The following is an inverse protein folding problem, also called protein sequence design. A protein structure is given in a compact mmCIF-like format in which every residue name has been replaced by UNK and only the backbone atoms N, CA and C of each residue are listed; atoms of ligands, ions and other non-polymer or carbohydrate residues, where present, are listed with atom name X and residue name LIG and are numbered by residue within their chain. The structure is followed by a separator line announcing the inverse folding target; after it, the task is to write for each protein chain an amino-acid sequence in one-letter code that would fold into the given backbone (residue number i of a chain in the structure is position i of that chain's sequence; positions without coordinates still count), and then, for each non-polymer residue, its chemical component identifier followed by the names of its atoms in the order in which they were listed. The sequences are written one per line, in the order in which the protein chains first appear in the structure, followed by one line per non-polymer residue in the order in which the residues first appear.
data_IF_293646588676
#
_entry.id   IF_293646588676
#
_cell.length_a   1.000
_cell.length_b   1.000
_cell.length_c   1.000
_cell.angle_alpha   90.00
_cell.angle_beta   90.00
_cell.angle_gamma   90.00
#
_symmetry.space_group_name_H-M   'P 1'
#
loop_
_entity.id
_entity.type
_entity.pdbx_description
1 polymer ?
#
# COMPACT_ATOMS: atom_id res chain seq x y z
N UNK A 1 -14.59 10.44 10.22
CA UNK A 1 -13.65 10.08 10.70
C UNK A 1 -12.52 10.90 10.98
N UNK A 2 -12.17 11.14 12.25
CA UNK A 2 -10.77 12.22 12.62
C UNK A 2 -9.03 11.06 13.01
N UNK A 3 -8.05 11.53 12.58
CA UNK A 3 -7.28 10.92 12.73
C UNK A 3 -6.27 11.43 13.43
N UNK A 4 -5.57 11.85 15.04
CA UNK A 4 -4.09 12.32 14.89
C UNK A 4 -3.06 11.77 14.45
N UNK A 5 -2.30 12.30 13.49
CA UNK A 5 -0.99 11.40 13.06
C UNK A 5 0.26 12.25 13.40
N UNK A 6 1.12 12.27 13.90
CA UNK A 6 2.56 13.03 13.57
C UNK A 6 1.83 14.25 13.98
N UNK A 7 1.79 15.03 15.20
CA UNK A 7 0.65 16.18 15.23
C UNK A 7 -0.10 17.08 14.06
N UNK A 8 -0.20 16.12 13.31
CA UNK A 8 -1.38 16.40 11.95
C UNK A 8 -2.52 16.09 12.32
N UNK A 9 -3.92 16.87 12.41
CA UNK A 9 -5.12 16.84 12.54
C UNK A 9 -5.58 16.38 11.01
N UNK A 10 -6.38 15.02 10.76
CA UNK A 10 -6.73 14.44 9.75
C UNK A 10 -8.54 14.37 9.99
N UNK A 11 -9.39 15.10 9.16
CA UNK A 11 -10.73 14.63 8.91
C UNK A 11 -11.30 13.94 7.83
N UNK A 12 -11.59 12.91 7.40
CA UNK A 12 -12.61 12.75 6.42
C UNK A 12 -14.19 12.18 6.51
N UNK A 13 -14.93 12.48 5.29
CA UNK A 13 -15.82 11.93 5.47
C UNK A 13 -16.58 10.76 4.94
N UNK A 14 -15.99 9.51 5.38
CA UNK A 14 -16.22 8.26 4.20
C UNK A 14 -16.73 7.22 5.30
N UNK A 15 -17.03 6.10 4.76
CA UNK A 15 -17.47 4.64 5.44
C UNK A 15 -16.24 4.19 6.46
N UNK A 16 -17.85 2.81 7.20
CA UNK A 16 -16.60 2.16 8.18
C UNK A 16 -16.00 1.24 7.42
N UNK A 17 -15.96 0.78 6.50
CA UNK A 17 -15.35 0.17 5.95
C UNK A 17 -14.27 0.51 5.12
N UNK A 18 -14.06 2.02 4.48
CA UNK A 18 -12.99 2.31 4.41
C UNK A 18 -11.55 2.77 5.14
N UNK A 19 -12.92 3.05 6.97
CA UNK A 19 -11.42 3.64 8.21
C UNK A 19 -11.29 2.11 8.58
N UNK A 20 -11.67 0.60 8.21
CA UNK A 20 -10.99 -0.84 8.74
C UNK A 20 -9.80 -0.56 7.32
N UNK A 21 -10.29 -0.78 6.47
CA UNK A 21 -9.11 -1.05 5.69
C UNK A 21 -7.87 -0.44 5.51
N UNK A 22 -7.97 1.08 5.75
CA UNK A 22 -6.60 1.87 5.67
C UNK A 22 -5.77 1.22 7.13
N UNK A 23 -6.71 0.86 8.43
CA UNK A 23 -6.02 0.12 9.67
C UNK A 23 -5.79 -0.34 9.42
N UNK A 24 -6.05 -1.78 8.82
CA UNK A 24 -5.83 -2.52 8.90
C UNK A 24 -4.58 -3.27 7.96
N UNK A 25 -4.44 -2.06 6.83
CA UNK A 25 -3.19 -1.91 5.71
C UNK A 25 -1.86 -1.32 6.75
N UNK A 26 -1.99 -0.85 7.75
CA UNK A 26 -1.52 -0.49 8.52
C UNK A 26 -0.83 -1.11 9.89
N UNK A 27 -1.78 -2.13 10.53
CA UNK A 27 -1.80 -3.13 11.33
C UNK A 27 -1.15 -4.56 10.23
N UNK A 28 -1.37 -4.50 9.53
CA UNK A 28 -0.91 -5.40 8.53
C UNK A 28 0.82 -5.00 8.04
N UNK A 29 1.42 -4.30 7.68
CA UNK A 29 2.89 -3.86 7.73
C UNK A 29 3.42 -3.63 8.42
N UNK A 30 2.52 -3.41 9.83
CA UNK A 30 3.34 -3.67 11.06
C UNK A 30 3.80 -4.50 12.02
N UNK A 31 2.72 -6.17 11.15
CA UNK A 31 2.73 -6.93 12.36
C UNK A 31 3.83 -7.79 12.57
N UNK A 32 5.05 -7.70 11.55
CA UNK A 32 6.23 -8.81 11.24
C UNK A 32 5.99 -9.68 10.42
N UNK A 33 5.12 -9.69 9.82
CA UNK A 33 4.16 -10.56 9.16
C UNK A 33 5.52 -10.33 8.00
N UNK A 34 6.08 -11.47 6.76
CA UNK A 34 7.30 -11.29 6.19
C UNK A 34 7.38 -10.82 4.83
N UNK A 35 6.07 -11.19 4.56
CA UNK A 35 5.26 -10.78 2.91
C UNK A 35 5.43 -9.31 2.98
N UNK A 36 4.62 -8.56 4.01
CA UNK A 36 4.13 -7.27 4.20
C UNK A 36 5.28 -6.45 4.75
N UNK A 37 6.51 -6.70 5.20
CA UNK A 37 7.71 -6.34 5.73
C UNK A 37 8.38 -5.21 5.22
N UNK A 38 8.14 -5.35 3.46
CA UNK A 38 8.54 -3.72 2.53
C UNK A 38 7.19 -2.79 2.60
N UNK A 39 6.45 -2.62 3.10
CA UNK A 39 5.73 -2.06 3.53
C UNK A 39 5.92 -1.16 4.69
N UNK A 40 6.71 -1.68 5.22
CA UNK A 40 7.17 -0.83 6.77
C UNK A 40 7.51 0.49 6.42
N UNK A 41 8.40 0.92 5.91
CA UNK A 41 8.82 2.78 5.37
C UNK A 41 7.17 3.21 5.05
N UNK A 42 6.48 2.59 4.43
CA UNK A 42 5.23 3.55 4.22
C UNK A 42 4.02 3.15 5.07
N UNK A 43 4.30 2.60 6.14
CA UNK A 43 3.32 2.64 7.36
C UNK A 43 3.98 3.41 8.07
N UNK A 44 4.97 3.42 8.37
CA UNK A 44 6.30 4.93 9.12
C UNK A 44 5.56 5.91 8.66
N UNK A 45 5.42 6.51 7.51
CA UNK A 45 4.91 7.61 6.76
C UNK A 45 3.35 7.27 6.04
N UNK A 46 2.59 6.90 7.02
CA UNK A 46 1.03 5.95 6.51
C UNK A 46 0.64 7.44 6.16
N UNK A 47 -0.30 7.19 4.82
CA UNK A 47 -1.07 7.97 4.58
C UNK A 47 -2.29 7.48 4.79
N UNK A 48 -3.81 7.57 5.88
CA UNK A 48 -4.95 7.06 5.89
C UNK A 48 -5.87 7.48 4.50
N UNK A 49 -6.40 6.31 4.40
CA UNK A 49 -7.58 6.79 3.41
C UNK A 49 -7.01 6.72 1.74
N UNK A 50 -6.04 6.71 1.56
CA UNK A 50 -5.33 6.26 0.01
C UNK A 50 -6.31 5.98 -1.00
N UNK A 51 -5.68 6.90 -2.16
CA UNK A 51 -6.45 5.89 -3.57
C UNK A 51 -5.43 5.12 -4.43
N UNK A 52 -5.83 4.23 -5.26
CA UNK A 52 -4.78 3.70 -6.19
C UNK A 52 -3.56 4.53 -6.57
N UNK A 53 -3.69 5.80 -7.58
CA UNK A 53 -2.62 6.65 -7.76
C UNK A 53 -1.72 7.10 -6.35
N UNK A 54 -2.37 7.48 -5.12
CA UNK A 54 -1.54 7.61 -4.54
C UNK A 54 -0.31 6.41 -3.38
N UNK A 55 -1.40 5.71 -3.71
CA UNK A 55 -0.85 4.56 -3.32
C UNK A 55 0.13 3.91 -4.28
N UNK A 56 0.07 3.47 -5.84
CA UNK A 56 0.90 3.66 -6.40
C UNK A 56 2.43 4.51 -6.73
N UNK A 57 2.42 5.88 -6.61
CA UNK A 57 3.39 6.68 -5.99
C UNK A 57 4.23 6.56 -5.22
N UNK A 58 3.04 6.05 -4.26
CA UNK A 58 4.05 5.93 -2.58
C UNK A 58 4.74 4.26 -2.98
N UNK A 59 4.28 3.72 -3.34
CA UNK A 59 4.71 2.24 -3.75
C UNK A 59 6.25 2.57 -4.61
N UNK A 60 6.25 2.99 -5.68
CA UNK A 60 7.21 2.85 -6.62
C UNK A 60 8.55 3.83 -5.82
N UNK A 61 8.27 5.11 -4.91
CA UNK A 61 8.84 5.55 -4.28
C UNK A 61 9.41 5.07 -3.49
N UNK A 62 8.70 4.55 -2.40
CA UNK A 62 9.77 3.10 -1.29
C UNK A 62 10.14 2.33 -1.82
N UNK A 63 9.97 1.73 -2.82
CA UNK A 63 10.26 0.75 -3.61
C UNK A 63 12.41 1.30 -3.92
N UNK A 64 11.90 2.45 -5.05
CA UNK A 64 13.44 3.04 -5.55
C UNK A 64 14.18 3.04 -4.52
N UNK A 65 13.31 4.22 -3.90
CA UNK A 65 14.28 4.46 -2.38
C UNK A 65 15.27 3.69 -1.59
N UNK A 66 13.92 2.54 -1.65
CA UNK A 66 14.66 1.32 -0.68
C UNK A 66 15.89 1.24 -2.15
N UNK A 67 15.95 0.62 -3.25
CA UNK A 67 17.12 0.38 -4.19
C UNK A 67 17.98 1.04 -4.06
N UNK A 68 17.96 2.38 -3.92
CA UNK A 68 18.88 3.51 -4.17
C UNK A 68 19.92 3.09 -2.45
N UNK A 69 19.30 3.04 -1.36
CA UNK A 69 19.80 2.67 -0.30
C UNK A 69 20.59 1.20 -0.32
N UNK A 70 20.07 0.11 -0.82
CA UNK A 70 20.84 -1.02 -0.94
C UNK A 70 22.11 -0.63 -2.08
N UNK A 71 21.90 0.55 -2.83
CA UNK A 71 23.53 0.89 -3.45
C UNK A 71 24.29 1.41 -2.90
N UNK A 72 23.64 2.51 -1.98
CA UNK A 72 24.61 3.18 -1.31
C UNK A 72 25.34 2.42 -0.14
N UNK A 73 24.80 1.34 0.62
CA UNK A 73 25.65 0.39 1.42
C UNK A 73 26.42 -0.76 0.64
N UNK A 74 26.16 -0.78 -0.73
CA UNK A 74 27.53 -1.74 -1.57
C UNK A 74 26.79 -3.23 -2.06
N UNK A 75 25.15 -3.27 -1.42
CA UNK A 75 24.71 -4.60 -2.03
C UNK A 75 23.82 -4.25 -3.76
N UNK A 76 23.47 -5.24 -3.99
CA UNK A 76 23.13 -5.06 -5.26
C UNK A 76 21.36 -4.78 -5.47
N UNK A 77 21.28 -3.58 -6.21
CA UNK A 77 20.40 -2.71 -6.40
C UNK A 77 19.65 -3.42 -7.56
N UNK A 78 18.10 -3.91 -7.26
CA UNK A 78 17.94 -3.30 -8.98
C UNK A 78 16.53 -2.55 -9.06
N UNK A 79 16.72 -1.89 -9.86
CA UNK A 79 15.53 -0.80 -10.53
C UNK A 79 14.29 -1.07 -11.19
N UNK A 80 14.97 -2.91 -11.12
CA UNK A 80 13.25 -3.24 -11.78
C UNK A 80 12.42 -3.64 -11.00
N UNK A 81 10.71 -3.41 -11.30
CA UNK A 81 9.70 -3.42 -10.19
C UNK A 81 9.16 -5.15 -9.72
N UNK A 82 10.14 -6.19 -10.83
CA UNK A 82 9.73 -7.55 -10.77
C UNK A 82 9.42 -7.60 -9.58
N UNK A 83 10.22 -7.46 -8.25
CA UNK A 83 9.75 -7.89 -6.62
C UNK A 83 9.02 -6.61 -6.21
N UNK A 84 8.57 -5.52 -6.43
CA UNK A 84 7.75 -4.83 -6.16
C UNK A 84 5.86 -5.56 -6.60
N UNK A 85 5.79 -6.13 -7.98
CA UNK A 85 5.06 -6.68 -8.42
C UNK A 85 4.64 -7.97 -7.44
N UNK A 86 5.71 -8.67 -7.63
CA UNK A 86 5.59 -10.33 -6.73
C UNK A 86 4.94 -9.86 -5.19
N UNK A 87 5.45 -8.43 -4.32
CA UNK A 87 5.40 -8.55 -2.98
C UNK A 87 3.71 -8.09 -3.33
N UNK A 88 3.50 -7.77 -4.22
CA UNK A 88 2.02 -6.68 -4.37
C UNK A 88 1.00 -8.71 -4.77
N UNK A 89 0.95 -8.99 -5.20
CA UNK A 89 0.89 -10.87 -5.75
C UNK A 89 0.44 -11.48 -3.95
N UNK A 90 2.01 -11.46 -3.22
CA UNK A 90 1.72 -11.80 -2.20
C UNK A 90 0.64 -11.13 -1.38
N UNK A 91 0.66 -9.62 -1.21
CA UNK A 91 -0.10 -9.40 -0.51
C UNK A 91 -1.93 -9.23 -0.98
N UNK A 92 -2.11 -10.07 -1.84
CA UNK A 92 -3.45 -10.04 -2.36
C UNK A 92 -3.29 -11.49 -1.29
N UNK A 93 -2.53 -12.29 -1.26
CA UNK A 93 -3.03 -13.66 -0.93
C UNK A 93 -3.21 -13.75 0.66
N UNK A 94 -2.19 -12.82 1.35
CA UNK A 94 -2.27 -12.39 2.67
C UNK A 94 -3.72 -11.56 2.67
N UNK A 95 -4.01 -10.90 2.19
CA UNK A 95 -5.56 -10.23 2.43
C UNK A 95 -6.52 -11.22 2.34
N UNK A 96 -6.69 -11.84 0.91
CA UNK A 96 -7.89 -12.95 1.02
C UNK A 96 -7.73 -13.76 2.41
N UNK A 97 -6.72 -14.09 2.70
CA UNK A 97 -6.29 -15.27 3.52
C UNK A 97 -7.15 -15.15 5.12
N UNK A 98 -6.88 -13.50 5.12
CA UNK A 98 -7.25 -12.85 6.00
C UNK A 98 -9.03 -12.78 6.32
N UNK A 99 -9.09 -12.13 5.05
CA UNK A 99 -11.04 -12.14 4.51
C UNK A 99 -11.43 -13.48 5.34
N UNK A 100 -10.68 -14.40 4.71
CA UNK A 100 -11.53 -16.10 5.15
C UNK A 100 -11.64 -16.26 6.17
N UNK A 101 -10.10 -15.92 7.24
CA UNK A 101 -10.04 -15.68 8.26
C UNK A 101 -11.32 -15.49 9.47
N UNK A 102 -11.54 -14.13 9.13
CA UNK A 102 -12.43 -13.53 9.48
C UNK A 102 -13.96 -13.57 9.70
N UNK A 103 -13.93 -13.90 8.70
CA UNK A 103 -15.41 -14.09 8.04
C UNK A 103 -15.88 -15.28 8.97
N UNK A 104 -14.80 -16.53 8.99
CA UNK A 104 -15.13 -17.76 9.42
C UNK A 104 -14.95 -17.70 11.23
N UNK A 105 -14.57 -16.44 11.73
CA UNK A 105 -14.53 -16.36 13.07
C UNK A 105 -15.34 -15.13 13.51
N UNK A 106 -16.17 -15.09 12.78
CA UNK A 106 -16.79 -13.47 13.53
C UNK A 106 -17.59 -12.98 12.54
N UNK A 107 -19.19 -12.47 12.91
CA UNK A 107 -19.88 -11.65 12.27
C UNK A 107 -19.99 -10.35 11.94
N UNK A 108 -18.41 -9.85 12.22
CA UNK A 108 -18.32 -8.32 11.84
C UNK A 108 -18.10 -8.08 10.35
N UNK A 109 -19.20 -7.89 9.84
CA UNK A 109 -19.09 -8.18 8.55
C UNK A 109 -18.88 -6.87 8.04
N UNK A 110 -18.34 -5.86 8.48
CA UNK A 110 -17.56 -4.76 8.09
C UNK A 110 -16.30 -4.64 8.44
N UNK A 111 -15.51 -5.19 8.95
CA UNK A 111 -14.01 -5.54 8.94
C UNK A 111 -13.98 -6.67 8.05
N UNK A 112 -14.69 -7.31 7.43
CA UNK A 112 -14.70 -8.36 6.13
C UNK A 112 -14.84 -7.57 5.35
N UNK A 113 -15.64 -6.39 5.06
CA UNK A 113 -15.24 -5.64 3.93
C UNK A 113 -14.46 -4.63 3.91
N UNK A 114 -14.33 -4.18 5.15
CA UNK A 114 -12.89 -3.40 4.93
C UNK A 114 -11.80 -4.11 4.64
N UNK A 115 -11.23 -5.64 4.77
CA UNK A 115 -9.98 -6.20 4.09
C UNK A 115 -10.63 -6.67 2.65
N UNK A 116 -11.69 -6.98 1.97
CA UNK A 116 -12.50 -6.78 0.80
C UNK A 116 -11.69 -5.08 -0.47
N UNK A 117 -11.90 -4.16 1.13
CA UNK A 117 -11.83 -3.12 0.14
C UNK A 117 -10.14 -3.02 -0.09
N UNK A 118 -9.70 -2.92 1.20
CA UNK A 118 -8.22 -3.18 1.16
C UNK A 118 -7.39 -3.87 0.06
N UNK A 119 -7.82 -5.50 -0.22
CA UNK A 119 -7.73 -6.18 -1.21
C UNK A 119 -7.91 -5.54 -2.27
N UNK A 120 -8.93 -4.60 -2.72
CA UNK A 120 -9.16 -3.84 -4.37
C UNK A 120 -8.40 -2.77 -4.33
N UNK A 121 -7.68 -2.02 -3.40
CA UNK A 121 -6.84 -1.33 -3.72
C UNK A 121 -5.47 -1.61 -3.71
N UNK A 122 -4.66 -3.01 -3.30
CA UNK A 122 -3.80 -3.29 -3.94
C UNK A 122 -3.89 -4.49 -4.95
N UNK A 123 -5.19 -4.45 -5.64
CA UNK A 123 -5.00 -4.96 -7.24
C UNK A 123 -5.19 -3.87 -8.10
N UNK A 124 -6.07 -2.45 -7.31
CA UNK A 124 -5.81 -1.75 -8.30
C UNK A 124 -4.39 -0.97 -8.83
N UNK A 125 -3.55 -1.40 -7.88
CA UNK A 125 -2.42 -0.79 -7.59
C UNK A 125 -1.36 -1.76 -8.21
N UNK A 126 -1.66 -3.02 -7.99
CA UNK A 126 -0.98 -4.14 -8.92
C UNK A 126 -1.58 -3.51 -10.15
N UNK A 127 -2.31 -3.72 -11.09
CA UNK A 127 -2.40 -3.59 -12.31
C UNK A 127 -2.03 -1.93 -12.57
N UNK A 128 -1.84 -1.21 -11.70
CA UNK A 128 -1.47 0.25 -12.36
C UNK A 128 0.26 0.33 -12.18
N UNK A 129 0.65 -0.51 -11.19
CA UNK A 129 1.87 -1.10 -11.61
C UNK A 129 2.18 -1.70 -12.56
N UNK A 130 1.61 -1.60 -13.66
CA UNK A 130 2.12 -2.40 -15.48
C UNK A 130 2.78 -1.68 -15.73
N UNK A 131 1.72 -0.44 -15.96
CA UNK A 131 2.11 0.62 -16.66
C UNK A 131 2.04 2.13 -16.06
N UNK A 132 2.84 2.46 -15.02
CA UNK A 132 2.81 3.61 -13.99
C UNK A 132 2.83 4.65 -14.30
N UNK A 133 3.27 4.90 -16.33
CA UNK A 133 2.88 6.48 -16.68
C UNK A 133 1.85 6.52 -16.98
N UNK A 134 0.54 5.62 -17.32
CA UNK A 134 -0.75 6.16 -17.55
C UNK A 134 -1.14 6.59 -16.34
N UNK A 135 -0.73 6.48 -15.39
CA UNK A 135 -1.36 7.19 -13.80
C UNK A 135 -0.52 8.22 -13.50
N UNK A 136 0.46 8.09 -13.96
CA UNK A 136 1.78 9.28 -13.18
C UNK A 136 2.44 10.19 -14.12
N UNK A 137 2.17 10.08 -15.61
CA UNK A 137 3.04 10.69 -16.58
C UNK A 137 2.77 11.92 -16.71
N UNK A 138 1.74 12.76 -16.40
CA UNK A 138 1.74 13.99 -16.20
C UNK A 138 1.90 14.65 -14.89
N UNK A 139 1.61 13.73 -13.89
CA UNK A 139 2.69 14.34 -12.75
C UNK A 139 4.02 14.53 -13.16
N UNK A 140 4.57 13.47 -14.02
CA UNK A 140 5.88 14.28 -13.61
C UNK A 140 6.46 14.35 -14.96
N UNK A 141 5.86 15.52 -15.87
CA UNK A 141 6.03 15.57 -17.11
C UNK A 141 7.24 16.60 -17.31
N UNK A 142 7.35 17.48 -16.05
CA UNK A 142 8.41 18.45 -15.96
C UNK A 142 9.96 17.56 -15.72
N UNK A 143 9.87 16.36 -15.35
CA UNK A 143 11.06 15.38 -15.31
C UNK A 143 11.15 15.05 -17.05
N UNK A 144 10.02 14.68 -17.83
CA UNK A 144 10.02 13.96 -19.38
C UNK A 144 10.33 15.34 -20.17
N UNK A 145 10.11 16.54 -20.14
CA UNK A 145 10.90 17.76 -20.91
C UNK A 145 11.77 18.17 -21.28
N UNK A 146 12.84 17.87 -22.25
CA UNK A 146 14.25 18.41 -22.16
C UNK A 146 14.22 19.51 -22.44
#
# INVERSE_FOLDING_TARGET
MSIDWHGRHLEQVTSLQRVLSSLIGLIGATSGCPRTRLLAPMAHFHQPFSGAGETLFRALGTYFIGQYLRQRHGMSANYDIDGLLAMYRALREVNLGLAERLRSASRAEQSVNGLVLLDVLAAETLENLQSPEEMLGELFAPYLET
#
